data_IF_212240293857
#
_entry.id   IF_212240293857
#
_cell.length_a   1.000
_cell.length_b   1.000
_cell.length_c   1.000
_cell.angle_alpha   90.00
_cell.angle_beta   90.00
_cell.angle_gamma   90.00
#
_symmetry.space_group_name_H-M   'P 1'
#
loop_
_entity.id
_entity.type
_entity.pdbx_description
1 polymer ?
#
# COMPACT_ATOMS: atom_id res chain seq x y z
N UNK A 1 6.51 2.54 16.58
CA UNK A 1 6.50 2.41 15.55
C UNK A 1 8.07 2.57 14.86
N UNK A 2 8.21 1.76 13.72
CA UNK A 2 9.46 1.77 13.37
C UNK A 2 9.83 3.01 12.79
N UNK A 3 11.03 3.35 12.86
CA UNK A 3 12.03 4.62 12.53
C UNK A 3 12.22 4.30 10.89
N UNK A 4 12.03 5.32 10.16
CA UNK A 4 12.51 4.89 8.68
C UNK A 4 13.99 5.09 8.31
N UNK A 5 14.49 4.20 7.60
CA UNK A 5 15.39 3.15 7.33
C UNK A 5 15.92 4.23 6.03
N UNK A 6 16.97 3.68 5.36
CA UNK A 6 17.57 4.18 3.98
C UNK A 6 16.32 3.06 2.82
N UNK A 7 16.45 4.26 1.59
CA UNK A 7 15.40 4.02 0.70
C UNK A 7 15.35 2.55 0.09
N UNK A 8 13.87 2.08 0.42
CA UNK A 8 14.65 1.03 -0.82
C UNK A 8 14.60 0.76 -1.96
N UNK A 9 15.43 -0.10 -2.66
CA UNK A 9 15.58 -0.52 -3.78
C UNK A 9 14.94 -0.86 -4.78
N UNK A 10 15.48 0.12 -5.70
CA UNK A 10 14.20 -0.54 -7.67
C UNK A 10 13.75 -1.86 -7.86
N UNK A 11 15.15 -2.92 -7.18
CA UNK A 11 15.23 -4.13 -7.30
C UNK A 11 14.06 -4.58 -6.21
N UNK A 12 14.29 -4.34 -4.70
CA UNK A 12 13.06 -4.79 -3.67
C UNK A 12 11.63 -4.69 -3.46
N UNK A 13 11.46 -2.96 -4.66
CA UNK A 13 10.25 -2.42 -4.99
C UNK A 13 9.86 -3.04 -5.61
N UNK A 14 10.48 -3.69 -6.93
CA UNK A 14 10.30 -4.57 -7.62
C UNK A 14 9.52 -6.08 -7.53
N UNK A 15 10.35 -6.69 -6.40
CA UNK A 15 10.18 -7.65 -5.73
C UNK A 15 8.81 -7.93 -5.08
N UNK A 16 8.84 -6.74 -4.31
CA UNK A 16 7.34 -6.52 -3.35
C UNK A 16 6.20 -6.52 -3.91
N UNK A 17 6.31 -5.69 -5.33
CA UNK A 17 5.09 -5.45 -6.51
C UNK A 17 5.18 -6.39 -7.14
N UNK A 18 5.82 -7.50 -7.48
CA UNK A 18 5.38 -8.99 -7.94
C UNK A 18 4.77 -9.77 -7.14
N UNK A 19 5.18 -9.83 -5.91
CA UNK A 19 4.22 -10.77 -5.22
C UNK A 19 3.24 -10.34 -4.59
N UNK A 20 2.79 -8.71 -4.88
CA UNK A 20 1.15 -8.89 -4.16
C UNK A 20 0.74 -9.08 -5.94
N UNK A 21 1.09 -8.73 -7.10
CA UNK A 21 0.52 -9.04 -8.17
C UNK A 21 0.25 -10.67 -8.44
N UNK A 22 1.16 -11.36 -8.08
CA UNK A 22 1.13 -12.60 -8.04
C UNK A 22 0.19 -13.23 -7.47
N UNK A 23 -0.33 -12.98 -6.74
CA UNK A 23 -1.55 -13.15 -5.25
C UNK A 23 -2.84 -12.43 -6.11
N UNK A 24 -2.61 -11.28 -6.53
CA UNK A 24 -3.71 -10.79 -7.68
C UNK A 24 -4.07 -11.53 -8.87
N UNK A 25 -3.68 -12.43 -9.49
CA UNK A 25 -3.33 -12.77 -11.10
C UNK A 25 -3.64 -14.70 -10.30
N UNK A 26 -3.01 -15.03 -9.18
CA UNK A 26 -3.72 -16.30 -8.58
C UNK A 26 -5.38 -16.35 -8.11
N UNK A 27 -6.21 -15.46 -7.54
CA UNK A 27 -7.09 -14.75 -7.51
C UNK A 27 -8.24 -14.74 -9.16
N UNK A 28 -7.18 -14.33 -9.83
CA UNK A 28 -7.90 -13.69 -11.17
C UNK A 28 -8.81 -12.63 -11.09
N UNK A 29 -7.65 -11.66 -9.96
CA UNK A 29 -8.19 -10.24 -9.90
C UNK A 29 -7.40 -9.85 -10.49
N UNK A 30 -7.60 -8.35 -11.47
CA UNK A 30 -6.42 -7.28 -11.88
C UNK A 30 -6.77 -6.38 -10.50
N UNK A 31 -5.43 -5.71 -10.65
CA UNK A 31 -4.82 -4.73 -10.01
C UNK A 31 -3.60 -4.19 -10.30
N UNK A 32 -3.09 -2.86 -9.71
CA UNK A 32 -2.00 -2.13 -9.67
C UNK A 32 -1.58 -1.93 -8.70
N UNK A 33 0.00 -2.27 -8.01
CA UNK A 33 0.93 -1.81 -7.30
C UNK A 33 1.82 -0.69 -7.68
N UNK A 34 1.84 0.17 -6.25
CA UNK A 34 2.97 0.68 -6.51
C UNK A 34 4.05 0.90 -5.42
N UNK A 35 5.01 1.14 -5.52
CA UNK A 35 5.92 1.35 -3.94
C UNK A 35 6.68 2.67 -4.31
N UNK A 36 6.19 3.08 -3.00
CA UNK A 36 6.73 4.27 -3.12
C UNK A 36 8.56 4.50 -1.77
N UNK A 37 9.22 5.28 -1.50
CA UNK A 37 10.12 5.25 -0.72
C UNK A 37 9.53 5.68 0.56
N UNK A 38 10.58 6.04 1.70
CA UNK A 38 10.09 6.70 2.70
C UNK A 38 9.39 8.02 2.93
N UNK A 39 9.60 8.98 1.80
CA UNK A 39 9.60 10.33 1.82
C UNK A 39 8.21 10.35 0.86
N UNK A 40 7.59 8.92 0.22
CA UNK A 40 6.11 9.19 -0.42
C UNK A 40 6.45 9.18 -1.57
N UNK A 41 7.81 8.93 -2.36
CA UNK A 41 8.08 9.11 -4.23
C UNK A 41 8.28 7.93 -4.68
N UNK A 42 7.60 7.73 -5.69
CA UNK A 42 6.84 6.72 -6.70
C UNK A 42 8.72 5.97 -7.05
N UNK A 43 9.06 4.78 -6.53
CA UNK A 43 10.02 3.92 -7.07
C UNK A 43 9.24 2.85 -8.47
N UNK A 44 8.50 2.29 -8.04
CA UNK A 44 7.90 1.30 -8.97
C UNK A 44 6.47 1.24 -9.16
N UNK A 45 6.17 0.65 -9.99
CA UNK A 45 4.77 0.81 -10.49
C UNK A 45 4.28 -0.88 -11.71
N UNK A 46 3.11 -1.35 -11.16
CA UNK A 46 3.22 -2.05 -12.33
C UNK A 46 1.54 -2.19 -12.21
N UNK A 47 0.68 -2.52 -13.15
CA UNK A 47 -0.10 -2.38 -13.22
C UNK A 47 -1.06 -3.66 -14.27
N UNK A 48 -1.39 -5.37 -13.77
CA UNK A 48 -1.97 -5.91 -14.84
C UNK A 48 -3.32 -5.33 -15.53
N UNK A 49 -3.18 -5.99 -16.81
CA UNK A 49 -4.33 -5.67 -17.85
C UNK A 49 -5.42 -5.65 -17.33
N UNK A 50 -6.06 -4.78 -18.33
CA UNK A 50 -7.72 -4.18 -17.82
C UNK A 50 -8.17 -4.50 -16.38
N UNK A 51 -6.97 -3.76 -15.36
CA UNK A 51 -6.98 -2.95 -14.52
C UNK A 51 -7.84 -1.57 -14.31
N UNK A 52 -9.15 -1.47 -13.72
CA UNK A 52 -9.65 -0.26 -13.54
C UNK A 52 -9.33 0.87 -13.37
N UNK A 53 -9.17 2.41 -14.60
CA UNK A 53 -8.36 3.26 -14.93
C UNK A 53 -7.96 4.07 -13.44
N UNK A 54 -9.72 4.06 -12.25
CA UNK A 54 -8.68 4.50 -11.10
C UNK A 54 -7.57 4.06 -10.36
N UNK A 55 -7.47 2.80 -10.76
CA UNK A 55 -6.49 2.32 -9.34
C UNK A 55 -5.12 2.27 -9.64
N UNK A 56 -4.48 2.60 -10.86
CA UNK A 56 -3.37 3.37 -10.36
C UNK A 56 -2.80 4.30 -9.62
N UNK A 57 -4.15 5.28 -9.82
CA UNK A 57 -3.59 6.31 -9.10
C UNK A 57 -4.00 6.40 -7.34
N UNK A 58 -4.92 5.37 -6.92
CA UNK A 58 -5.32 5.23 -5.76
C UNK A 58 -4.52 4.09 -5.20
N UNK A 59 -3.60 3.12 -5.96
CA UNK A 59 -2.39 2.41 -5.40
C UNK A 59 -1.32 3.16 -4.95
N UNK A 60 -0.98 4.00 -6.00
CA UNK A 60 0.05 5.44 -5.19
C UNK A 60 -0.32 6.36 -4.24
N UNK A 61 -1.97 6.70 -3.95
CA UNK A 61 -1.86 7.22 -2.74
C UNK A 61 -1.98 6.62 -1.46
N UNK A 62 -2.36 5.15 -1.27
CA UNK A 62 -2.23 3.95 -0.56
C UNK A 62 -0.70 3.90 0.09
N UNK A 63 0.26 3.70 -1.17
CA UNK A 63 1.04 3.53 -0.74
C UNK A 63 1.90 4.85 0.08
N UNK A 64 1.63 6.15 -0.75
CA UNK A 64 1.79 7.61 -0.03
C UNK A 64 1.51 7.72 1.27
N UNK A 65 0.06 7.31 1.72
CA UNK A 65 -0.55 6.97 2.96
C UNK A 65 0.60 6.01 4.54
N UNK A 66 0.95 5.06 3.63
CA UNK A 66 1.26 3.99 4.60
C UNK A 66 2.46 4.53 4.84
N UNK A 67 3.65 5.08 4.10
CA UNK A 67 5.06 5.48 4.12
C UNK A 67 5.41 6.83 4.84
N UNK A 68 3.99 7.94 4.88
CA UNK A 68 4.14 8.64 5.23
C UNK A 68 3.71 9.19 6.68
N UNK A 69 2.62 8.11 6.97
CA UNK A 69 2.15 8.03 8.66
C UNK A 69 2.39 6.75 9.19
N UNK A 70 3.38 6.12 8.90
CA UNK A 70 3.96 5.28 9.46
C UNK A 70 2.88 3.64 9.69
N UNK A 71 2.08 3.79 8.81
CA UNK A 71 0.96 2.52 9.19
C UNK A 71 0.10 2.33 7.98
N UNK A 72 -0.37 1.04 8.03
CA UNK A 72 -1.26 0.59 7.12
C UNK A 72 -2.41 1.46 6.60
N UNK A 73 -3.23 1.89 5.85
CA UNK A 73 -4.05 2.40 5.39
C UNK A 73 -5.32 1.65 6.23
N UNK A 74 -5.30 0.28 6.69
CA UNK A 74 -6.42 -0.05 7.21
C UNK A 74 -6.49 0.36 8.15
N UNK A 75 -5.76 0.84 9.09
CA UNK A 75 -5.92 1.77 10.47
C UNK A 75 -6.63 2.49 10.26
N UNK A 76 -6.57 3.44 9.46
CA UNK A 76 -7.31 4.56 8.84
C UNK A 76 -9.03 4.28 8.56
N UNK A 77 -9.01 3.20 7.92
CA UNK A 77 -10.34 2.80 7.77
C UNK A 77 -11.27 1.99 8.64
N UNK A 78 -10.29 1.44 9.93
CA UNK A 78 -10.94 1.01 10.52
C UNK A 78 -11.26 2.03 11.91
N UNK A 79 -10.36 3.24 11.89
CA UNK A 79 -10.71 4.97 12.32
C UNK A 79 -12.20 5.46 11.86
N UNK A 80 -12.45 5.49 10.82
CA UNK A 80 -13.54 6.05 10.25
C UNK A 80 -14.57 5.07 10.43
N UNK A 81 -14.54 3.94 10.34
CA UNK A 81 -15.34 2.81 10.47
C UNK A 81 -16.10 2.87 11.63
N UNK A 82 -14.99 3.04 12.76
CA UNK A 82 -15.80 3.35 14.12
C UNK A 82 -16.68 4.58 14.22
N UNK A 83 -16.54 5.80 13.81
CA UNK A 83 -16.87 7.02 14.29
C UNK A 83 -16.40 7.72 14.59
N UNK A 84 -17.18 8.49 15.57
CA UNK A 84 -16.85 9.94 16.80
C UNK A 84 -15.64 10.35 16.07
N UNK A 85 -14.36 10.13 17.14
CA UNK A 85 -13.60 10.63 16.97
C UNK A 85 -12.97 10.31 15.55
N UNK A 86 -12.53 9.11 15.11
CA UNK A 86 -12.13 8.15 14.62
C UNK A 86 -12.53 9.14 12.78
N UNK A 87 -13.42 9.44 13.23
CA UNK A 87 -13.99 10.23 11.56
C UNK A 87 -13.16 11.68 11.05
N UNK A 88 -12.40 12.41 12.14
CA UNK A 88 -11.55 13.43 12.08
C UNK A 88 -10.03 12.58 10.99
N UNK A 89 -9.91 11.39 10.72
CA UNK A 89 -8.58 11.14 9.65
C UNK A 89 -8.75 11.60 8.46
N UNK A 90 -10.23 11.73 8.34
CA UNK A 90 -10.82 12.04 6.81
C UNK A 90 -10.36 13.39 6.78
N UNK A 91 -9.85 14.37 7.39
CA UNK A 91 -9.71 16.20 7.01
C UNK A 91 -8.02 15.62 7.50
N UNK A 92 -7.38 14.18 7.77
CA UNK A 92 -5.74 14.38 7.65
C UNK A 92 -5.28 14.26 6.08
N UNK A 93 -4.29 15.77 5.75
CA UNK A 93 -3.77 15.44 4.30
C UNK A 93 -3.04 14.33 3.94
N UNK A 94 -3.94 13.18 2.72
CA UNK A 94 -2.86 12.38 2.16
C UNK A 94 -3.73 11.06 3.32
N UNK A 95 -3.91 10.84 3.96
CA UNK A 95 -4.33 9.90 4.80
C UNK A 95 -5.28 8.84 4.24
N UNK A 96 -5.46 7.87 3.65
CA UNK A 96 -6.09 7.20 2.87
C UNK A 96 -7.16 6.03 3.16
N UNK A 97 -8.12 6.05 4.07
CA UNK A 97 -8.94 5.36 4.60
C UNK A 97 -9.66 3.93 4.26
N UNK A 98 -8.73 3.34 3.03
CA UNK A 98 -9.01 2.10 2.39
C UNK A 98 -7.83 1.31 2.77
N UNK A 99 -8.48 0.07 2.83
CA UNK A 99 -7.27 -0.76 3.05
C UNK A 99 -6.13 -1.41 1.58
N UNK A 100 -5.30 -1.54 2.06
CA UNK A 100 -4.04 -2.02 0.50
C UNK A 100 -2.28 -1.39 0.90
N UNK A 101 -2.64 -0.31 1.47
CA UNK A 101 -1.49 0.00 1.37
C UNK A 101 -0.84 -0.07 2.79
N UNK A 102 0.44 -0.28 2.99
CA UNK A 102 1.29 -1.05 4.18
C UNK A 102 2.95 -0.84 4.03
N UNK A 103 3.24 -0.08 5.01
CA UNK A 103 4.83 0.25 5.16
C UNK A 103 5.47 -1.20 4.90
N UNK A 104 6.68 -1.24 4.28
CA UNK A 104 7.67 -2.16 3.75
C UNK A 104 9.20 -1.85 5.03
N UNK A 105 9.21 -2.80 5.52
CA UNK A 105 9.70 -2.99 6.48
C UNK A 105 11.15 -3.53 6.50
N UNK A 106 12.42 -3.50 6.77
CA UNK A 106 13.52 -4.24 6.52
C UNK A 106 14.57 -3.72 7.58
N UNK A 107 14.75 -5.04 8.38
CA UNK A 107 16.08 -4.24 9.33
C UNK A 107 15.51 -3.96 10.58
N UNK A 108 13.89 -4.12 10.73
CA UNK A 108 12.99 -3.28 11.74
C UNK A 108 13.06 -1.50 11.39
N UNK A 109 13.21 -1.43 10.39
CA UNK A 109 12.94 0.02 9.53
C UNK A 109 12.27 0.13 8.46
N UNK A 110 11.54 1.20 8.12
CA UNK A 110 10.59 1.75 7.06
C UNK A 110 11.02 1.97 6.06
N UNK A 111 11.31 1.06 4.99
CA UNK A 111 12.36 1.49 3.96
C UNK A 111 11.75 2.18 2.52
N UNK A 112 10.10 2.33 3.36
CA UNK A 112 9.17 2.62 2.21
C UNK A 112 7.59 2.07 2.28
N UNK A 113 7.06 2.05 1.27
CA UNK A 113 5.33 1.36 1.33
C UNK A 113 4.65 0.58 0.19
N UNK A 114 3.97 -0.24 0.28
CA UNK A 114 3.39 -0.69 -1.32
C UNK A 114 1.97 -0.04 -0.84
N UNK A 115 1.05 0.21 -2.01
CA UNK A 115 -0.06 0.37 -2.04
C UNK A 115 -0.85 -0.67 -3.11
N UNK A 116 -1.56 -1.23 -3.42
CA UNK A 116 -2.45 -2.23 -4.30
C UNK A 116 -4.19 -1.58 -4.07
N UNK A 117 -4.44 -1.40 -5.42
CA UNK A 117 -5.86 -1.22 -5.59
C UNK A 117 -6.47 -2.10 -7.16
N UNK A 118 -7.87 -2.48 -6.76
CA UNK A 118 -8.52 -2.67 -7.91
C UNK A 118 -9.09 -3.67 -7.85
N UNK A 119 -9.17 -4.34 -6.60
CA UNK A 119 -10.53 -4.92 -6.24
C UNK A 119 -11.49 -4.44 -5.21
N UNK A 120 -11.69 -5.14 -4.12
CA UNK A 120 -12.58 -4.72 -2.88
C UNK A 120 -11.23 -4.65 -2.27
N UNK A 121 -11.33 -3.62 -0.74
CA UNK A 121 -10.52 -3.36 0.02
C UNK A 121 -9.90 -4.75 0.82
N UNK A 122 -10.41 -5.29 1.14
CA UNK A 122 -10.22 -6.89 1.95
C UNK A 122 -9.31 -7.36 0.15
N UNK A 123 -9.73 -7.45 -0.62
CA UNK A 123 -9.03 -8.11 -1.84
C UNK A 123 -7.22 -7.44 -1.88
N UNK A 124 -7.39 -6.07 -1.78
CA UNK A 124 -6.63 -4.97 -2.20
C UNK A 124 -5.09 -5.24 -0.72
N UNK A 125 -6.01 -5.47 0.12
CA UNK A 125 -5.49 -6.31 1.55
C UNK A 125 -4.81 -7.32 1.73
N UNK A 126 -5.36 -8.42 0.75
CA UNK A 126 -4.60 -9.87 0.90
C UNK A 126 -3.37 -9.46 0.26
N UNK A 127 -3.79 -9.10 -0.75
CA UNK A 127 -2.50 -9.03 -1.92
C UNK A 127 -1.06 -8.15 -1.40
N UNK A 128 -2.00 -7.09 -0.65
CA UNK A 128 -0.71 -6.34 0.25
C UNK A 128 0.01 -6.66 1.15
N UNK A 129 -0.70 -7.70 2.12
CA UNK A 129 -0.05 -8.91 3.01
C UNK A 129 0.94 -9.78 2.44
N UNK A 130 0.40 -10.37 1.13
CA UNK A 130 1.43 -11.52 0.72
C UNK A 130 2.63 -10.98 0.32
N UNK A 131 2.91 -9.71 0.00
CA UNK A 131 4.33 -9.20 -0.47
C UNK A 131 4.64 -8.41 0.97
N UNK A 132 3.97 -8.28 2.38
CA UNK A 132 4.66 -8.13 3.76
C UNK A 132 5.27 -9.44 4.04
N UNK A 133 4.62 -10.40 3.89
CA UNK A 133 4.90 -12.06 4.34
C UNK A 133 6.01 -12.47 3.70
N UNK A 134 6.11 -11.95 2.39
CA UNK A 134 7.46 -12.80 1.53
C UNK A 134 8.72 -11.41 2.11
N UNK A 135 8.91 -11.02 2.85
CA UNK A 135 9.78 -9.93 2.86
C UNK A 135 10.70 -10.04 4.80
#
# INVERSE_FOLDING_TARGET
MPSYGPPITTEQARKAASVALAEARANNWTMAAAVVDPAGILVYFEKIDDTQNASPRIAIDKAKSAALFKRSTKTFQDSVERGGIGLRVTKLRGAIPVEGGVPLVINGQIVGALGVSGGTAEQDGQCAKAATDAM
#
